data_IF_743611923004
#
_entry.id   IF_743611923004
#
_cell.length_a   1.000
_cell.length_b   1.000
_cell.length_c   1.000
_cell.angle_alpha   90.00
_cell.angle_beta   90.00
_cell.angle_gamma   90.00
#
_symmetry.space_group_name_H-M   'P 1'
#
loop_
_entity.id
_entity.type
_entity.pdbx_description
1 polymer ?
#
# COMPACT_ATOMS: atom_id res chain seq x y z
N UNK A 1 7.49 -22.13 -1.01
CA UNK A 1 7.31 -21.23 -2.43
C UNK A 1 8.59 -20.05 -2.09
N UNK A 2 9.24 -19.85 -3.13
CA UNK A 2 10.54 -18.87 -3.45
C UNK A 2 9.66 -17.86 -3.58
N UNK A 3 10.06 -16.84 -3.13
CA UNK A 3 9.62 -15.26 -3.12
C UNK A 3 9.84 -14.80 -4.88
N UNK A 4 9.20 -14.05 -5.19
CA UNK A 4 9.86 -13.53 -6.79
C UNK A 4 11.14 -12.89 -6.40
N UNK A 5 12.33 -13.26 -7.55
CA UNK A 5 13.11 -12.54 -7.31
C UNK A 5 13.86 -10.70 -6.92
N UNK A 6 12.63 -10.06 -7.15
CA UNK A 6 12.45 -8.90 -7.06
C UNK A 6 11.33 -8.34 -5.83
N UNK A 7 10.78 -8.76 -4.96
CA UNK A 7 10.06 -8.71 -4.22
C UNK A 7 10.95 -8.64 -2.67
N UNK A 8 10.46 -7.44 -1.98
CA UNK A 8 11.24 -7.69 -0.91
C UNK A 8 9.71 -7.53 -0.03
N UNK A 9 9.89 -8.79 1.15
CA UNK A 9 8.92 -8.72 2.77
C UNK A 9 9.16 -7.59 3.79
N UNK A 10 7.74 -6.60 3.80
CA UNK A 10 7.84 -6.33 4.65
C UNK A 10 6.35 -6.57 5.82
N UNK A 11 6.55 -6.66 7.40
CA UNK A 11 5.31 -7.29 8.26
C UNK A 11 5.25 -6.20 9.09
N UNK A 12 4.00 -5.98 9.30
CA UNK A 12 3.46 -5.42 10.59
C UNK A 12 1.85 -5.62 11.43
N UNK A 13 1.67 -5.00 12.61
CA UNK A 13 0.52 -5.62 13.30
C UNK A 13 -0.62 -4.27 12.84
N UNK A 14 -1.97 -4.62 12.84
CA UNK A 14 -2.95 -4.05 12.41
C UNK A 14 -3.92 -4.36 13.21
N UNK A 15 -4.97 -3.88 13.73
CA UNK A 15 -5.97 -3.86 14.40
C UNK A 15 -6.64 -4.93 14.16
N UNK A 16 -7.70 -5.90 14.97
CA UNK A 16 -8.07 -7.09 14.66
C UNK A 16 -9.50 -6.89 13.62
N UNK A 17 -9.87 -5.70 13.62
CA UNK A 17 -11.18 -5.33 13.08
C UNK A 17 -10.52 -5.23 11.31
N UNK A 18 -9.40 -4.38 11.57
CA UNK A 18 -8.88 -4.50 10.30
C UNK A 18 -8.45 -5.44 9.24
N UNK A 19 -7.80 -6.44 10.03
CA UNK A 19 -7.26 -8.02 9.51
C UNK A 19 -8.78 -8.54 9.17
N UNK A 20 -9.74 -8.40 9.99
CA UNK A 20 -10.93 -9.00 9.17
C UNK A 20 -11.63 -8.48 8.07
N UNK A 21 -11.36 -6.82 7.82
CA UNK A 21 -12.15 -6.47 7.17
C UNK A 21 -10.95 -6.49 5.93
N UNK A 22 -10.22 -6.91 5.74
CA UNK A 22 -9.15 -7.74 5.07
C UNK A 22 -9.02 -8.46 4.28
N UNK A 23 -9.50 -9.63 5.17
CA UNK A 23 -9.61 -10.98 5.03
C UNK A 23 -11.53 -10.83 3.95
N UNK A 24 -12.32 -10.62 4.30
CA UNK A 24 -13.87 -9.97 3.72
C UNK A 24 -13.38 -9.64 2.50
N UNK A 25 -12.79 -9.00 1.97
CA UNK A 25 -12.53 -8.36 0.72
C UNK A 25 -11.75 -9.09 0.04
N UNK A 26 -10.43 -9.72 0.55
CA UNK A 26 -9.67 -10.44 -0.57
C UNK A 26 -10.52 -11.66 -0.65
N UNK A 27 -11.90 -12.45 0.29
CA UNK A 27 -12.40 -13.31 -0.15
C UNK A 27 -13.44 -12.82 -1.49
N UNK A 28 -14.00 -11.98 -1.21
CA UNK A 28 -15.25 -10.98 -1.85
C UNK A 28 -14.36 -11.18 -3.39
N UNK A 29 -12.86 -10.49 -3.85
CA UNK A 29 -12.37 -10.86 -4.64
C UNK A 29 -11.80 -11.48 -5.82
N UNK A 30 -12.05 -12.79 -4.73
CA UNK A 30 -11.18 -14.36 -5.23
C UNK A 30 -9.67 -14.13 -5.10
N UNK A 31 -9.14 -13.33 -3.73
CA UNK A 31 -7.74 -12.88 -4.31
C UNK A 31 -7.36 -13.47 -2.73
N UNK A 32 -6.05 -13.45 -2.57
CA UNK A 32 -4.88 -13.73 -1.01
C UNK A 32 -5.15 -12.39 -0.81
N UNK A 33 -5.07 -12.07 0.93
CA UNK A 33 -5.08 -10.85 2.04
C UNK A 33 -3.87 -10.69 1.48
N UNK A 34 -2.10 -11.37 1.43
CA UNK A 34 -1.35 -10.70 1.27
C UNK A 34 -1.13 -10.29 -0.50
N UNK A 35 -2.05 -10.52 -1.82
CA UNK A 35 -2.15 -9.98 -2.34
C UNK A 35 -2.39 -8.33 -2.17
N UNK A 36 -3.56 -8.27 -1.87
CA UNK A 36 -4.97 -6.70 -1.60
C UNK A 36 -3.61 -6.17 -0.61
N UNK A 37 -3.21 -6.63 0.26
CA UNK A 37 -2.38 -5.61 0.82
C UNK A 37 -1.05 -5.04 -0.05
N UNK A 38 -0.31 -5.88 -0.32
CA UNK A 38 0.73 -5.68 -1.65
C UNK A 38 -0.52 -4.34 -2.52
N UNK A 39 -1.05 -4.53 -3.15
CA UNK A 39 -1.56 -3.35 -3.81
C UNK A 39 -2.03 -1.91 -2.63
N UNK A 40 -2.66 -2.21 -1.94
CA UNK A 40 -3.22 -1.28 -0.87
C UNK A 40 -1.66 -0.56 -0.38
N UNK A 41 -0.53 -1.11 -0.17
CA UNK A 41 0.82 -0.35 0.12
C UNK A 41 1.17 0.24 -1.16
N UNK A 42 1.35 -0.43 -2.54
CA UNK A 42 1.46 0.12 -3.94
C UNK A 42 1.21 1.52 -3.96
N UNK A 43 -0.06 1.49 -3.63
CA UNK A 43 -1.72 2.74 -3.95
C UNK A 43 -0.91 4.04 -2.57
N UNK A 44 -0.75 3.18 -1.68
CA UNK A 44 -0.39 4.27 -0.74
C UNK A 44 1.07 5.40 -0.60
N UNK A 45 1.61 4.45 -1.04
CA UNK A 45 3.07 4.61 -1.54
C UNK A 45 3.03 6.25 -2.80
N UNK A 46 2.33 5.75 -3.71
CA UNK A 46 1.90 6.32 -4.98
C UNK A 46 1.58 7.76 -4.65
N UNK A 47 0.39 7.72 -3.37
CA UNK A 47 -0.40 8.82 -2.54
C UNK A 47 0.46 9.92 -1.91
N UNK A 48 1.59 9.11 -1.54
CA UNK A 48 2.87 9.94 -0.71
C UNK A 48 3.41 10.31 -1.32
N UNK A 49 4.17 9.91 -2.15
CA UNK A 49 5.22 10.48 -3.54
C UNK A 49 4.69 11.48 -4.01
N UNK A 50 3.07 11.75 -4.61
CA UNK A 50 2.40 12.45 -5.52
C UNK A 50 2.39 13.69 -4.06
N UNK A 51 1.82 13.54 -3.16
CA UNK A 51 1.64 14.58 -2.16
C UNK A 51 3.03 15.35 -2.06
N UNK A 52 4.00 14.72 -1.82
CA UNK A 52 5.59 15.21 -1.89
C UNK A 52 5.59 16.29 -2.90
N UNK A 53 5.56 15.58 -4.20
CA UNK A 53 6.25 16.66 -4.97
C UNK A 53 5.15 17.59 -5.69
N UNK A 54 4.02 18.36 -5.15
CA UNK A 54 3.44 18.62 -5.23
C UNK A 54 3.00 19.92 -4.56
N UNK A 55 3.59 19.26 -3.40
CA UNK A 55 4.23 20.55 -2.16
C UNK A 55 5.67 20.88 -2.48
N UNK A 56 6.50 20.42 -3.33
CA UNK A 56 7.70 21.14 -3.51
C UNK A 56 7.34 22.00 -4.69
N UNK A 57 6.96 21.45 -5.21
CA UNK A 57 6.17 22.68 -6.63
C UNK A 57 5.83 23.74 -6.03
N UNK A 58 4.91 23.84 -5.35
CA UNK A 58 4.45 24.98 -4.93
C UNK A 58 5.10 26.03 -4.06
N UNK A 59 6.37 25.34 -3.30
CA UNK A 59 7.07 26.03 -2.49
C UNK A 59 8.45 26.59 -3.50
N UNK A 60 8.30 26.30 -4.59
CA UNK A 60 9.58 26.89 -5.47
C UNK A 60 9.10 27.87 -6.70
N UNK A 61 7.83 28.74 -5.97
CA UNK A 61 7.04 29.68 -7.42
C UNK A 61 7.09 30.99 -6.24
N UNK A 62 7.88 31.10 -5.04
CA UNK A 62 7.83 32.20 -4.64
C UNK A 62 9.17 32.84 -4.15
N UNK A 63 9.87 32.87 -5.41
CA UNK A 63 10.84 33.65 -5.38
C UNK A 63 11.14 35.08 -6.54
#
# INVERSE_FOLDING_TARGET
>A
MVPPKNLTRVTTYVNPEIAKALEEWAEKDERSVSWLAGKLIEKGIQQHQQSQTKAKNESSNED
#
